data_IF_680626295527
#
_entry.id   IF_680626295527
#
_cell.length_a   1.000
_cell.length_b   1.000
_cell.length_c   1.000
_cell.angle_alpha   90.00
_cell.angle_beta   90.00
_cell.angle_gamma   90.00
#
_symmetry.space_group_name_H-M   'P 1'
#
loop_
_entity.id
_entity.type
_entity.pdbx_description
1 polymer ?
#
# COMPACT_ATOMS: atom_id res chain seq x y z
N UNK A 1 35.73 21.80 22.41
CA UNK A 1 34.99 20.78 23.25
C UNK A 1 33.30 21.60 23.33
N UNK A 2 32.58 20.87 22.89
CA UNK A 2 31.15 20.95 22.62
C UNK A 2 30.33 20.02 23.53
N UNK A 3 29.30 21.16 24.07
CA UNK A 3 28.96 20.43 25.45
C UNK A 3 27.84 19.42 24.75
N UNK A 4 27.78 18.28 25.22
CA UNK A 4 27.09 17.23 24.63
C UNK A 4 25.21 17.44 25.66
N UNK A 5 24.74 18.47 25.65
CA UNK A 5 23.51 18.39 26.59
C UNK A 5 22.37 19.32 25.98
N UNK A 6 21.38 17.87 25.94
CA UNK A 6 19.78 18.46 25.83
C UNK A 6 19.87 18.65 24.25
N UNK A 7 19.90 18.05 23.00
CA UNK A 7 19.10 17.68 22.01
C UNK A 7 17.91 17.03 22.08
N UNK A 8 17.17 17.85 22.75
CA UNK A 8 15.19 17.16 22.87
C UNK A 8 15.58 16.41 21.07
N UNK A 9 15.65 15.44 20.43
CA UNK A 9 15.37 14.73 19.64
C UNK A 9 13.85 14.65 19.78
N UNK A 10 13.09 15.61 19.38
CA UNK A 10 11.09 15.43 18.45
C UNK A 10 11.76 14.51 17.41
N UNK A 11 11.99 13.28 17.80
CA UNK A 11 11.23 12.13 16.63
C UNK A 11 9.97 12.95 16.12
N UNK A 12 9.47 13.95 15.00
CA UNK A 12 8.02 14.10 13.98
C UNK A 12 7.84 12.82 14.36
N UNK A 13 7.30 11.96 14.49
CA UNK A 13 6.14 11.10 14.11
C UNK A 13 5.47 11.31 12.74
N UNK A 14 6.65 11.44 11.67
CA UNK A 14 5.78 11.25 9.99
C UNK A 14 5.68 10.09 9.14
N UNK A 15 5.46 8.83 9.98
CA UNK A 15 4.68 7.85 10.00
C UNK A 15 3.75 7.74 8.81
N UNK A 16 3.78 7.62 7.96
CA UNK A 16 3.22 7.06 6.52
C UNK A 16 1.61 8.25 6.23
N UNK A 17 2.17 9.13 5.84
CA UNK A 17 1.06 9.83 5.26
C UNK A 17 1.42 10.12 3.58
N UNK A 18 0.47 9.48 2.84
CA UNK A 18 0.64 9.87 1.16
C UNK A 18 0.11 11.21 1.17
N UNK A 19 1.10 12.42 0.58
CA UNK A 19 0.65 13.25 0.52
C UNK A 19 -0.16 13.45 -0.95
N UNK A 20 -1.17 13.02 -1.26
CA UNK A 20 -2.01 12.94 -2.32
C UNK A 20 -3.45 13.66 -2.74
N UNK A 21 -3.66 13.81 -3.60
CA UNK A 21 -4.93 14.46 -3.98
C UNK A 21 -5.89 12.96 -4.42
N UNK A 22 -6.65 12.48 -3.74
CA UNK A 22 -7.50 11.26 -4.06
C UNK A 22 -8.94 11.87 -4.54
N UNK A 23 -9.42 11.51 -6.05
CA UNK A 23 -10.72 11.74 -6.62
C UNK A 23 -11.33 10.57 -7.02
N UNK A 24 -12.19 10.54 -6.36
CA UNK A 24 -13.56 9.16 -7.03
C UNK A 24 -14.49 9.88 -8.07
N UNK A 25 -14.63 9.42 -8.99
CA UNK A 25 -15.69 9.54 -10.37
C UNK A 25 -16.64 8.08 -10.20
N UNK A 26 -17.99 8.42 -10.92
CA UNK A 26 -18.90 7.05 -11.40
C UNK A 26 -19.06 7.61 -12.52
N UNK A 27 -19.67 6.95 -13.07
CA UNK A 27 -20.43 6.84 -14.62
C UNK A 27 -20.87 5.47 -14.71
N UNK A 28 -20.66 5.53 -15.83
CA UNK A 28 -21.56 4.38 -17.13
C UNK A 28 -20.42 4.57 -18.39
N UNK A 29 -19.55 3.58 -18.52
CA UNK A 29 -18.82 3.12 -19.86
C UNK A 29 -19.42 2.44 -20.88
N UNK A 30 -20.33 2.54 -21.83
CA UNK A 30 -21.19 1.29 -22.35
C UNK A 30 -22.44 0.43 -21.27
N UNK A 31 -22.72 -0.36 -21.38
CA UNK A 31 -23.67 -0.77 -20.06
C UNK A 31 -23.18 -0.85 -19.03
N UNK A 32 -21.86 -1.13 -18.52
CA UNK A 32 -20.73 -1.19 -17.51
C UNK A 32 -21.09 0.12 -16.79
N UNK A 33 -21.34 -0.07 -15.12
CA UNK A 33 -21.21 0.79 -14.28
C UNK A 33 -19.89 0.98 -14.03
N UNK A 34 -19.35 2.05 -13.77
CA UNK A 34 -17.82 2.65 -14.08
C UNK A 34 -17.58 3.20 -12.38
N UNK A 35 -16.46 3.03 -11.46
CA UNK A 35 -15.88 3.73 -10.40
C UNK A 35 -14.23 4.30 -11.11
N UNK A 36 -13.62 5.54 -11.11
CA UNK A 36 -12.19 5.74 -11.58
C UNK A 36 -12.03 6.49 -10.44
N UNK A 37 -11.09 6.15 -9.54
CA UNK A 37 -9.95 6.30 -8.89
C UNK A 37 -8.86 7.08 -9.12
N UNK A 38 -8.80 8.23 -8.47
CA UNK A 38 -7.56 9.42 -9.15
C UNK A 38 -6.91 9.40 -8.03
N UNK A 39 -5.65 9.10 -8.14
CA UNK A 39 -4.54 9.85 -7.20
C UNK A 39 -3.31 10.11 -7.88
N UNK A 40 -3.57 11.71 -8.18
CA UNK A 40 -2.97 12.44 -9.38
C UNK A 40 -2.99 13.79 -8.83
N UNK A 41 -1.59 14.46 -8.60
CA UNK A 41 -1.02 15.77 -8.07
C UNK A 41 -0.90 16.68 -9.47
N UNK A 42 0.23 15.73 -10.44
CA UNK A 42 1.05 17.01 -11.75
C UNK A 42 0.22 15.86 -12.61
N UNK A 43 0.26 16.64 -13.80
CA UNK A 43 0.06 16.30 -15.48
C UNK A 43 1.04 14.90 -15.70
N UNK A 44 2.29 14.95 -15.33
CA UNK A 44 3.04 13.89 -15.03
C UNK A 44 3.47 13.07 -13.77
N UNK A 45 2.55 12.92 -13.06
CA UNK A 45 1.90 11.88 -12.17
C UNK A 45 0.75 11.62 -11.85
N UNK A 46 -0.02 10.90 -12.84
CA UNK A 46 -1.73 9.78 -12.32
C UNK A 46 -1.55 8.80 -12.56
N UNK A 47 -1.90 8.39 -11.66
CA UNK A 47 -2.47 7.17 -11.66
C UNK A 47 -4.20 6.89 -11.30
N UNK A 48 -4.41 6.33 -12.35
CA UNK A 48 -6.00 6.38 -12.07
C UNK A 48 -5.89 4.37 -12.26
N UNK A 49 -6.91 4.05 -11.05
CA UNK A 49 -7.72 3.13 -11.05
C UNK A 49 -9.06 2.68 -11.37
N UNK A 50 -9.16 1.78 -12.76
CA UNK A 50 -10.47 1.64 -12.84
C UNK A 50 -11.26 0.03 -12.37
N UNK A 51 -12.30 0.44 -11.80
CA UNK A 51 -13.07 -0.47 -11.61
C UNK A 51 -14.17 -0.41 -12.23
N UNK A 52 -14.77 -2.26 -13.07
CA UNK A 52 -16.38 -2.30 -13.31
C UNK A 52 -16.99 -2.99 -12.59
N UNK A 53 -18.54 -3.06 -12.67
CA UNK A 53 -18.86 -3.93 -12.57
C UNK A 53 -19.75 -5.14 -13.07
N UNK A 54 -18.92 -5.43 -14.37
CA UNK A 54 -19.09 -6.69 -14.76
C UNK A 54 -17.91 -7.68 -14.35
N UNK A 55 -16.50 -7.24 -14.88
CA UNK A 55 -15.20 -8.19 -13.83
C UNK A 55 -15.00 -7.81 -12.60
N UNK A 56 -15.25 -6.48 -12.25
CA UNK A 56 -15.31 -6.26 -10.66
C UNK A 56 -13.44 -6.45 -10.46
N UNK A 57 -13.07 -6.48 -11.35
CA UNK A 57 -11.09 -6.01 -11.21
C UNK A 57 -10.62 -5.12 -11.18
N UNK A 58 -9.72 -4.28 -10.17
CA UNK A 58 -9.37 -3.25 -10.35
C UNK A 58 -8.15 -3.34 -11.02
N UNK A 59 -8.23 -2.10 -12.11
CA UNK A 59 -7.45 -2.28 -13.43
C UNK A 59 -6.71 -1.03 -12.75
N UNK A 60 -5.42 -0.81 -13.18
CA UNK A 60 -4.64 0.45 -13.53
C UNK A 60 -4.51 0.56 -14.78
N UNK A 61 -5.30 2.04 -14.97
CA UNK A 61 -4.90 2.46 -16.18
C UNK A 61 -3.42 2.95 -16.45
N UNK A 62 -2.85 2.37 -17.34
CA UNK A 62 -1.62 2.69 -18.23
C UNK A 62 -1.67 3.78 -18.71
N UNK A 63 -1.06 4.72 -18.44
CA UNK A 63 -0.80 6.65 -19.35
C UNK A 63 0.07 6.04 -20.36
N UNK A 64 -0.43 6.37 -21.80
CA UNK A 64 0.55 6.26 -22.56
C UNK A 64 1.01 7.65 -22.63
N UNK A 65 2.71 8.06 -22.09
CA UNK A 65 3.25 9.03 -21.30
C UNK A 65 3.41 9.74 -23.11
N UNK A 66 2.83 11.09 -23.13
CA UNK A 66 2.92 11.94 -24.17
C UNK A 66 2.14 11.96 -24.61
N UNK A 67 0.56 11.07 -25.09
CA UNK A 67 -0.74 11.63 -25.63
C UNK A 67 -1.45 12.65 -24.65
N UNK A 68 -1.50 13.91 -24.42
CA UNK A 68 -2.11 14.96 -24.50
C UNK A 68 -2.68 15.66 -25.03
N UNK A 69 -4.30 15.11 -25.13
CA UNK A 69 -5.02 15.49 -26.40
C UNK A 69 -5.75 17.27 -25.76
N UNK A 70 -6.09 18.38 -26.88
CA UNK A 70 -6.91 19.51 -26.03
C UNK A 70 -8.08 19.15 -25.57
N UNK A 71 -7.86 19.32 -23.99
CA UNK A 71 -8.54 19.20 -22.73
C UNK A 71 -8.57 18.15 -22.44
N UNK A 72 -7.57 16.88 -22.31
CA UNK A 72 -7.79 15.13 -22.45
C UNK A 72 -6.32 14.55 -22.32
N UNK A 73 -6.78 13.62 -21.44
CA UNK A 73 -5.46 12.18 -20.91
C UNK A 73 -6.29 11.10 -21.81
N UNK A 74 -5.14 10.35 -22.63
CA UNK A 74 -5.49 9.20 -23.24
C UNK A 74 -4.55 8.03 -21.84
N UNK A 75 -5.42 6.94 -21.74
CA UNK A 75 -4.89 5.71 -21.36
C UNK A 75 -5.69 4.48 -21.60
N UNK A 76 -4.58 3.08 -21.62
CA UNK A 76 -4.55 2.09 -22.12
C UNK A 76 -5.31 1.47 -21.19
N UNK A 77 -6.35 0.48 -21.19
CA UNK A 77 -6.87 -0.23 -20.30
C UNK A 77 -5.88 -1.57 -20.35
N UNK A 78 -4.85 -2.27 -19.94
CA UNK A 78 -4.76 -3.11 -19.88
C UNK A 78 -5.49 -4.49 -19.20
N UNK A 79 -5.14 -5.69 -20.05
CA UNK A 79 -6.16 -6.68 -20.12
C UNK A 79 -5.54 -7.41 -18.13
N UNK A 80 -4.67 -7.16 -17.81
CA UNK A 80 -4.68 -7.44 -16.25
C UNK A 80 -3.18 -6.15 -15.97
N UNK A 81 -3.21 -5.78 -14.59
CA UNK A 81 -2.58 -4.88 -13.91
C UNK A 81 -0.93 -5.25 -14.58
N UNK A 82 -0.37 -6.19 -15.19
CA UNK A 82 0.96 -6.20 -15.23
C UNK A 82 1.34 -6.49 -16.90
N UNK A 83 -0.06 -6.41 -17.70
CA UNK A 83 0.15 -7.19 -18.74
C UNK A 83 0.60 -5.77 -20.15
N UNK A 84 1.57 -5.87 -21.18
CA UNK A 84 1.36 -5.56 -22.11
C UNK A 84 0.62 -5.36 -23.57
N UNK A 85 -0.45 -6.46 -23.41
CA UNK A 85 -1.84 -6.09 -23.85
C UNK A 85 -2.85 -5.07 -23.43
N UNK A 86 -3.48 -4.70 -24.05
CA UNK A 86 -4.38 -3.47 -24.18
C UNK A 86 -5.77 -4.34 -24.54
N UNK A 87 -6.70 -4.17 -23.53
CA UNK A 87 -8.48 -4.40 -24.47
C UNK A 87 -9.28 -3.12 -24.53
N UNK A 88 -8.82 -2.19 -24.74
CA UNK A 88 -9.37 -0.80 -24.85
C UNK A 88 -8.54 0.19 -24.26
N UNK A 89 -8.96 1.49 -25.29
CA UNK A 89 -8.39 2.64 -24.90
C UNK A 89 -9.42 3.63 -24.90
N UNK A 90 -9.19 4.38 -23.00
CA UNK A 90 -10.09 5.24 -22.79
C UNK A 90 -9.23 7.07 -22.90
N UNK A 91 -10.22 7.80 -23.43
CA UNK A 91 -9.59 9.05 -23.46
C UNK A 91 -10.50 10.05 -22.33
N UNK A 92 -9.96 10.51 -21.64
CA UNK A 92 -10.81 11.45 -20.36
C UNK A 92 -10.31 12.78 -20.65
N UNK A 93 -11.42 13.74 -20.77
CA UNK A 93 -11.47 14.40 -20.98
C UNK A 93 -12.13 15.96 -20.14
N UNK A 94 -12.16 17.10 -20.11
CA UNK A 94 -12.31 18.30 -18.94
C UNK A 94 -11.84 18.23 -17.88
N UNK A 95 -10.55 17.85 -18.10
CA UNK A 95 -8.87 18.12 -16.92
C UNK A 95 -8.50 19.46 -17.58
N UNK A 96 -8.52 20.36 -16.52
CA UNK A 96 -7.64 21.52 -16.76
C UNK A 96 -6.38 21.56 -15.75
N UNK A 97 -5.18 22.48 -15.95
CA UNK A 97 -4.09 22.20 -15.55
C UNK A 97 -3.56 23.70 -14.86
N UNK A 98 -3.22 23.50 -14.07
CA UNK A 98 -2.44 25.43 -13.51
C UNK A 98 -1.64 25.55 -14.27
N UNK A 99 -0.84 26.64 -13.89
CA UNK A 99 0.74 26.90 -14.46
C UNK A 99 1.52 26.54 -13.86
N UNK A 100 1.57 25.76 -13.06
CA UNK A 100 2.45 24.79 -12.73
C UNK A 100 2.25 23.51 -12.87
N UNK A 101 1.66 23.07 -13.39
CA UNK A 101 0.97 21.69 -14.15
C UNK A 101 0.49 21.07 -13.19
N UNK A 102 -0.20 21.28 -12.32
CA UNK A 102 -1.14 20.79 -10.81
C UNK A 102 -2.29 20.65 -11.75
N UNK A 103 -3.10 19.30 -11.35
CA UNK A 103 -4.48 18.78 -12.24
C UNK A 103 -5.41 19.39 -11.20
N UNK A 104 -6.32 20.33 -12.08
CA UNK A 104 -7.66 20.31 -12.08
C UNK A 104 -8.76 19.46 -12.61
N UNK A 105 -9.19 18.48 -11.29
CA UNK A 105 -10.56 17.46 -11.77
C UNK A 105 -11.53 18.44 -11.66
N UNK A 106 -12.44 18.21 -12.76
CA UNK A 106 -13.72 18.80 -13.10
C UNK A 106 -15.01 18.19 -12.23
N UNK A 107 -16.00 18.64 -11.93
CA UNK A 107 -16.96 18.09 -11.14
C UNK A 107 -17.36 17.22 -12.20
N UNK A 108 -17.37 17.31 -13.10
CA UNK A 108 -18.28 15.92 -14.51
C UNK A 108 -16.60 15.93 -15.27
N UNK A 109 -16.70 15.04 -15.40
CA UNK A 109 -15.69 14.47 -16.75
C UNK A 109 -16.32 14.15 -17.92
N UNK A 110 -16.16 14.42 -19.03
CA UNK A 110 -16.47 13.67 -20.26
C UNK A 110 -15.52 12.47 -20.61
N UNK A 111 -15.72 11.21 -21.54
CA UNK A 111 -15.02 10.90 -22.12
C UNK A 111 -15.38 10.06 -23.29
N UNK A 112 -14.12 9.52 -24.02
CA UNK A 112 -14.46 8.20 -24.73
C UNK A 112 -13.66 7.06 -24.46
N UNK A 113 -14.42 5.83 -24.91
CA UNK A 113 -13.55 4.70 -24.96
C UNK A 113 -13.75 4.30 -26.23
N UNK A 114 -12.99 3.69 -27.44
CA UNK A 114 -12.46 3.29 -28.77
C UNK A 114 -13.30 2.01 -28.44
N UNK A 115 -14.38 1.14 -27.83
CA UNK A 115 -14.68 -0.19 -27.55
C UNK A 115 -16.08 0.56 -27.48
N UNK A 116 -16.45 1.10 -26.48
CA UNK A 116 -17.70 1.40 -25.90
C UNK A 116 -18.20 3.19 -26.45
N UNK A 117 -17.90 3.87 -26.82
CA UNK A 117 -17.82 5.28 -27.25
C UNK A 117 -18.37 6.59 -26.10
N UNK A 118 -18.82 7.23 -26.33
CA UNK A 118 -18.89 8.41 -25.15
C UNK A 118 -19.10 8.11 -24.46
N UNK A 119 -18.89 8.35 -23.09
CA UNK A 119 -19.22 8.57 -21.51
C UNK A 119 -19.01 9.63 -20.62
N UNK A 120 -19.85 9.76 -19.79
CA UNK A 120 -19.54 10.37 -18.70
C UNK A 120 -19.81 10.47 -17.56
N UNK A 121 -18.75 11.06 -16.35
CA UNK A 121 -18.56 10.72 -15.03
C UNK A 121 -18.80 11.79 -14.09
N UNK A 122 -19.43 11.61 -13.24
CA UNK A 122 -19.63 12.55 -11.85
C UNK A 122 -18.84 12.07 -11.02
N UNK A 123 -18.11 13.20 -10.26
CA UNK A 123 -17.48 13.26 -8.83
C UNK A 123 -18.14 12.93 -7.68
N UNK A 124 -17.52 11.91 -7.47
CA UNK A 124 -18.98 11.36 -5.45
C UNK A 124 -17.75 11.81 -4.33
N UNK A 125 -16.64 12.04 -4.58
CA UNK A 125 -15.57 12.15 -3.86
C UNK A 125 -14.62 12.78 -3.84
N UNK A 126 -13.83 13.75 -3.19
CA UNK A 126 -12.47 14.18 -3.20
C UNK A 126 -11.64 14.75 -1.95
N UNK A 127 -10.19 14.40 -1.77
CA UNK A 127 -9.43 14.53 -0.78
C UNK A 127 -8.67 15.13 -1.40
N UNK A 128 -8.23 16.54 -1.62
CA UNK A 128 -7.14 17.46 -2.48
C UNK A 128 -6.53 18.44 -1.18
N UNK A 129 -5.22 18.28 -1.54
CA UNK A 129 -3.97 19.58 -1.04
C UNK A 129 -4.33 20.61 -2.43
N UNK A 130 -3.83 22.06 -1.90
CA UNK A 130 -2.84 23.04 -2.45
C UNK A 130 -2.16 23.46 -1.42
N UNK A 131 -1.53 24.62 -2.19
CA UNK A 131 -0.89 25.49 -2.22
C UNK A 131 -1.25 26.91 -1.58
N UNK A 132 -0.77 27.51 0.04
CA UNK A 132 -1.27 28.60 0.55
C UNK A 132 -0.14 29.53 -0.45
N UNK A 133 -0.26 30.88 -0.44
CA UNK A 133 0.21 32.40 -0.50
C UNK A 133 1.75 32.10 -0.14
N UNK A 134 1.93 31.57 0.88
CA UNK A 134 3.56 31.29 1.94
C UNK A 134 3.60 30.09 0.80
N UNK A 135 3.50 29.32 -0.41
CA UNK A 135 3.88 27.80 -0.80
C UNK A 135 3.90 26.52 0.31
N UNK A 136 3.35 26.62 1.13
CA UNK A 136 2.55 26.01 2.37
C UNK A 136 1.66 24.93 2.10
N UNK A 137 1.68 23.83 1.69
CA UNK A 137 0.48 22.89 1.15
C UNK A 137 -0.37 22.89 2.71
N UNK A 138 -1.42 22.80 1.84
CA UNK A 138 -2.91 22.77 2.62
C UNK A 138 -3.86 22.09 2.28
N UNK A 139 -4.99 22.02 2.94
CA UNK A 139 -6.16 21.01 2.59
C UNK A 139 -6.81 21.76 1.99
N UNK A 140 -7.62 21.74 0.96
CA UNK A 140 -8.67 22.43 0.30
C UNK A 140 -9.50 22.57 0.80
N UNK A 141 -10.22 21.30 1.00
CA UNK A 141 -11.40 21.54 1.74
C UNK A 141 -11.49 20.39 3.22
N UNK A 142 -11.49 21.47 4.04
CA UNK A 142 -11.53 20.83 5.48
C UNK A 142 -12.98 20.52 6.24
N UNK A 143 -13.09 19.56 5.00
CA UNK A 143 -14.24 18.64 5.65
C UNK A 143 -14.27 17.16 6.16
N UNK A 144 -14.89 16.70 7.42
CA UNK A 144 -15.02 15.37 7.95
C UNK A 144 -15.85 14.38 7.33
N UNK A 145 -15.21 13.53 6.85
CA UNK A 145 -16.28 12.56 6.45
C UNK A 145 -15.55 10.84 7.02
N UNK A 146 -16.21 9.72 7.31
CA UNK A 146 -16.15 8.62 7.86
C UNK A 146 -16.29 7.58 6.70
N UNK A 147 -15.36 6.83 6.80
CA UNK A 147 -15.90 5.15 6.05
C UNK A 147 -15.94 5.24 4.72
N UNK A 148 -14.83 6.12 4.04
CA UNK A 148 -14.90 6.53 2.79
C UNK A 148 -14.26 5.65 2.15
N UNK A 149 -14.56 5.08 0.86
CA UNK A 149 -14.15 3.86 0.82
C UNK A 149 -13.18 4.05 -0.90
N UNK A 150 -11.45 3.82 -0.53
CA UNK A 150 -10.74 4.04 -1.65
C UNK A 150 -10.05 2.60 -1.89
N UNK A 151 -10.15 2.12 -3.48
CA UNK A 151 -9.82 1.18 -4.28
C UNK A 151 -8.23 0.99 -3.55
N UNK A 152 -8.02 -0.27 -3.53
CA UNK A 152 -6.55 -1.08 -3.91
C UNK A 152 -6.29 -1.67 -5.22
N UNK A 153 -5.04 -1.76 -5.44
CA UNK A 153 -4.94 -1.91 -7.17
C UNK A 153 -4.95 -3.63 -7.27
N UNK A 154 -4.41 -4.20 -6.24
CA UNK A 154 -4.28 -5.44 -6.04
C UNK A 154 -5.51 -6.46 -5.31
N UNK A 155 -5.96 -7.69 -6.11
CA UNK A 155 -6.52 -7.95 -5.83
C UNK A 155 -5.77 -9.69 -6.09
N UNK A 156 -7.12 -10.60 -4.77
CA UNK A 156 -7.19 -12.05 -5.32
C UNK A 156 -7.89 -12.57 -6.20
N UNK A 157 -7.48 -14.03 -6.23
CA UNK A 157 -8.52 -14.70 -7.62
C UNK A 157 -9.94 -13.92 -7.02
N UNK A 158 -10.80 -14.42 -6.32
CA UNK A 158 -11.84 -14.46 -5.96
C UNK A 158 -12.33 -13.30 -5.30
N UNK A 159 -11.58 -12.13 -4.74
CA UNK A 159 -11.89 -10.72 -4.19
C UNK A 159 -10.91 -9.73 -4.58
N UNK A 160 -11.77 -8.78 -4.20
CA UNK A 160 -11.19 -7.30 -3.95
C UNK A 160 -11.35 -6.57 -3.11
N UNK A 161 -10.33 -5.27 -2.85
CA UNK A 161 -10.46 -4.16 -1.55
C UNK A 161 -10.24 -2.92 -1.53
N UNK A 162 -11.14 -2.60 -0.76
CA UNK A 162 -11.22 -0.93 -0.40
C UNK A 162 -10.91 -0.73 0.84
N UNK A 163 -9.68 0.47 0.86
CA UNK A 163 -9.73 0.42 2.02
C UNK A 163 -10.55 1.69 2.88
N UNK A 164 -10.95 1.93 4.00
CA UNK A 164 -11.48 2.61 4.42
C UNK A 164 -11.06 3.51 5.07
N UNK A 165 -11.38 4.91 4.86
CA UNK A 165 -10.88 6.35 5.48
C UNK A 165 -11.59 6.84 5.94
N UNK A 166 -11.11 7.59 6.86
CA UNK A 166 -11.87 8.46 8.01
C UNK A 166 -11.40 9.74 8.19
N UNK A 167 -11.89 11.06 8.22
CA UNK A 167 -11.28 12.54 8.23
C UNK A 167 -12.32 13.31 9.32
N UNK A 168 -11.42 13.56 10.30
CA UNK A 168 -12.15 14.72 11.13
C UNK A 168 -11.61 15.98 11.17
N UNK A 169 -12.25 17.03 11.44
CA UNK A 169 -12.18 18.34 11.27
C UNK A 169 -10.31 18.59 11.56
N UNK A 170 -9.52 19.48 10.41
CA UNK A 170 -7.83 20.00 10.98
C UNK A 170 -7.61 18.26 10.97
N UNK A 171 -7.76 17.25 11.05
CA UNK A 171 -7.03 16.39 10.55
C UNK A 171 -6.42 15.60 9.28
N UNK A 172 -5.83 15.09 9.43
CA UNK A 172 -5.16 13.96 7.70
C UNK A 172 -6.48 12.93 7.67
N UNK A 173 -6.32 12.20 7.04
CA UNK A 173 -6.73 11.24 6.90
C UNK A 173 -6.03 10.03 7.31
N UNK A 174 -7.50 8.82 7.90
CA UNK A 174 -6.64 7.58 8.99
C UNK A 174 -7.34 6.53 8.02
N UNK A 175 -6.92 5.51 7.85
CA UNK A 175 -7.26 4.35 7.84
C UNK A 175 -8.15 3.84 9.10
N UNK A 176 -8.86 3.33 8.67
CA UNK A 176 -10.04 2.86 9.99
C UNK A 176 -10.11 1.52 9.72
N UNK A 177 -10.06 1.08 8.32
CA UNK A 177 -10.63 -0.47 7.87
C UNK A 177 -10.31 -1.03 6.67
N UNK A 178 -10.57 -1.91 6.04
CA UNK A 178 -10.48 -2.72 4.99
C UNK A 178 -11.97 -3.56 4.64
N UNK A 179 -12.43 -3.18 2.87
CA UNK A 179 -13.76 -3.81 3.19
C UNK A 179 -13.02 -4.79 2.18
N UNK A 180 -13.43 -5.79 2.26
CA UNK A 180 -13.29 -7.05 1.60
C UNK A 180 -14.86 -7.55 0.24
N UNK A 181 -14.54 -7.23 -0.95
CA UNK A 181 -15.73 -7.81 -1.53
C UNK A 181 -15.43 -8.61 -2.82
N UNK A 182 -16.33 -9.78 -3.04
CA UNK A 182 -16.74 -10.91 -3.69
C UNK A 182 -16.60 -10.27 -5.49
N UNK A 183 -15.42 -10.59 -6.26
CA UNK A 183 -15.40 -10.45 -7.67
C UNK A 183 -16.88 -11.00 -8.58
N UNK A 184 -17.05 -12.05 -7.62
CA UNK A 184 -18.61 -12.57 -8.48
C UNK A 184 -19.77 -12.01 -8.38
N UNK A 185 -20.05 -10.88 -7.68
CA UNK A 185 -21.37 -10.05 -7.83
C UNK A 185 -21.17 -8.75 -7.10
N UNK A 186 -19.89 -8.69 -6.97
CA UNK A 186 -19.63 -7.22 -5.73
C UNK A 186 -20.24 -6.84 -4.79
N UNK A 187 -20.66 -8.14 -4.11
CA UNK A 187 -21.04 -8.23 -2.92
C UNK A 187 -19.97 -7.96 -2.11
N UNK A 188 -20.48 -6.96 -0.46
CA UNK A 188 -19.49 -7.15 0.18
C UNK A 188 -19.59 -8.39 1.15
N UNK A 189 -18.24 -8.73 1.28
CA UNK A 189 -17.85 -10.27 1.84
C UNK A 189 -17.68 -9.90 3.29
N UNK A 190 -16.88 -9.22 3.68
CA UNK A 190 -15.72 -8.74 5.16
C UNK A 190 -15.65 -7.59 5.12
N UNK A 191 -15.60 -6.74 6.44
CA UNK A 191 -15.13 -5.75 7.07
C UNK A 191 -13.74 -5.54 8.09
N UNK A 192 -12.81 -5.87 7.93
CA UNK A 192 -11.47 -5.86 8.39
C UNK A 192 -11.34 -4.41 9.15
N UNK A 193 -11.72 -4.77 10.81
CA UNK A 193 -11.31 -3.01 11.27
C UNK A 193 -10.68 -3.23 12.58
N UNK A 194 -9.88 -3.94 13.00
CA UNK A 194 -9.07 -4.35 13.93
C UNK A 194 -7.60 -4.09 13.78
N UNK A 195 -7.29 -3.21 12.57
CA UNK A 195 -6.18 -3.06 12.26
C UNK A 195 -5.36 -2.24 13.16
N UNK A 196 -4.13 -2.34 13.31
CA UNK A 196 -3.07 -1.46 14.25
C UNK A 196 -1.90 -0.72 13.60
N UNK A 197 -1.97 0.39 13.64
CA UNK A 197 -1.31 1.81 12.90
C UNK A 197 -1.01 1.39 11.44
N UNK A 198 -2.30 1.22 10.50
CA UNK A 198 -2.09 0.83 9.30
C UNK A 198 -2.24 2.61 8.84
N UNK A 199 -0.93 2.84 8.21
CA UNK A 199 -0.74 3.88 6.79
C UNK A 199 -1.09 3.97 5.91
N UNK A 200 -2.17 4.77 5.57
CA UNK A 200 -2.42 4.47 4.33
C UNK A 200 -1.09 4.95 3.05
N UNK A 201 -0.90 4.22 2.25
CA UNK A 201 -0.22 4.21 1.32
C UNK A 201 -0.77 4.29 -0.19
N UNK A 202 -1.41 4.86 -0.17
CA UNK A 202 -2.44 4.93 -1.59
C UNK A 202 -3.21 3.90 -2.21
N UNK A 203 -3.39 3.78 -3.38
CA UNK A 203 -4.02 2.27 -4.00
C UNK A 203 -2.87 0.92 -3.79
N UNK A 204 -1.88 1.00 -3.12
CA UNK A 204 -1.13 0.03 -2.69
C UNK A 204 -0.46 -0.18 -1.71
N UNK A 205 -1.65 -0.19 -0.76
CA UNK A 205 -1.66 -0.72 0.45
C UNK A 205 -1.42 -2.43 0.93
N UNK A 206 -2.14 -2.98 -0.20
CA UNK A 206 -3.04 -4.52 -0.29
C UNK A 206 -1.74 -4.98 -1.14
N UNK A 207 -1.14 -6.07 -0.74
CA UNK A 207 -0.62 -6.69 -1.42
C UNK A 207 -0.88 -8.66 -1.64
N UNK A 208 -1.27 -9.33 -3.20
CA UNK A 208 -1.70 -10.69 -2.90
C UNK A 208 -0.44 -11.40 -3.62
N UNK A 209 0.23 -10.98 -3.63
CA UNK A 209 1.79 -11.93 -4.11
C UNK A 209 2.29 -13.30 -3.67
N UNK A 210 1.24 -13.75 -2.76
CA UNK A 210 1.98 -14.91 -1.40
C UNK A 210 0.78 -15.79 -1.54
N UNK A 211 1.28 -17.14 -1.22
CA UNK A 211 0.25 -18.16 -0.68
C UNK A 211 0.74 -18.73 0.69
N UNK A 212 0.44 -17.74 1.99
CA UNK A 212 0.51 -18.15 2.97
C UNK A 212 0.33 -18.82 4.01
N UNK A 213 -0.67 -19.51 3.37
CA UNK A 213 -1.76 -20.48 3.63
C UNK A 213 -1.16 -22.20 3.23
N UNK A 214 -0.65 -22.51 2.32
CA UNK A 214 0.23 -23.40 1.56
C UNK A 214 -1.44 -24.21 0.71
N UNK A 215 -2.31 -23.38 0.48
CA UNK A 215 -3.82 -23.93 0.03
C UNK A 215 -3.46 -24.24 -1.55
N UNK A 216 -2.83 -23.35 -1.95
CA UNK A 216 -2.47 -22.84 -3.45
C UNK A 216 -4.09 -22.52 -4.30
N UNK A 217 -5.05 -21.64 -3.53
CA UNK A 217 -5.92 -20.80 -4.34
C UNK A 217 -5.97 -19.35 -4.08
N UNK A 218 -4.85 -18.92 -3.94
CA UNK A 218 -4.08 -17.15 -4.08
C UNK A 218 -5.25 -16.36 -3.85
N UNK A 219 -6.22 -16.38 -2.61
CA UNK A 219 -6.84 -16.05 -1.39
C UNK A 219 -6.42 -15.38 -0.35
N UNK A 220 -4.64 -15.02 -0.74
CA UNK A 220 -4.37 -14.81 0.51
C UNK A 220 -3.61 -13.05 0.07
N UNK A 221 -3.65 -12.62 1.31
CA UNK A 221 -3.09 -10.94 0.82
C UNK A 221 -2.68 -10.48 2.41
N UNK A 222 -2.01 -9.43 1.64
CA UNK A 222 -1.22 -8.31 3.10
C UNK A 222 -1.43 -7.25 3.19
N UNK A 223 -1.68 -6.29 4.25
CA UNK A 223 -0.81 -4.90 4.47
C UNK A 223 0.33 -4.71 4.54
N UNK A 224 0.92 -3.64 3.65
CA UNK A 224 1.81 -3.01 3.92
C UNK A 224 1.96 -1.62 4.91
N UNK A 225 2.91 -1.70 5.48
CA UNK A 225 3.66 -0.23 6.22
C UNK A 225 4.42 0.46 5.39
N UNK A 226 4.82 0.29 4.30
CA UNK A 226 5.64 1.08 3.52
C UNK A 226 5.74 0.90 2.21
N UNK A 227 5.94 1.73 1.19
CA UNK A 227 6.27 1.70 -0.10
C UNK A 227 7.39 0.88 -0.41
N UNK A 228 7.34 0.34 -1.14
CA UNK A 228 9.08 -0.54 -1.50
C UNK A 228 10.34 0.35 -0.96
N UNK A 229 10.84 -0.47 -0.03
CA UNK A 229 11.87 0.51 0.01
C UNK A 229 12.84 -0.24 -0.33
N UNK A 230 14.65 0.94 -0.91
CA UNK A 230 15.47 0.46 -1.44
C UNK A 230 15.73 -0.76 -1.24
N UNK A 231 15.81 -2.02 -0.49
CA UNK A 231 16.33 -2.93 0.01
C UNK A 231 15.46 -4.16 -0.67
N UNK A 232 14.11 -4.05 -1.46
CA UNK A 232 13.05 -4.84 -2.11
C UNK A 232 12.51 -5.95 -1.27
N UNK A 233 11.78 -5.14 -0.07
CA UNK A 233 10.94 -5.75 1.04
C UNK A 233 9.90 -5.17 1.69
N UNK A 234 8.90 -5.25 1.85
CA UNK A 234 7.90 -4.34 2.35
C UNK A 234 7.86 -4.69 3.45
N UNK A 235 7.77 -3.67 5.06
CA UNK A 235 7.68 -4.14 6.39
C UNK A 235 5.80 -4.46 6.34
N UNK A 236 5.36 -5.55 6.70
CA UNK A 236 3.98 -6.32 6.69
C UNK A 236 3.55 -5.97 8.13
N UNK A 237 2.49 -5.18 7.68
CA UNK A 237 1.59 -4.80 8.84
C UNK A 237 0.44 -6.33 9.38
N UNK A 238 0.50 -6.74 8.37
CA UNK A 238 -0.74 -8.03 9.14
C UNK A 238 -0.86 -9.05 7.65
N UNK A 239 -0.67 -10.36 7.59
CA UNK A 239 -1.34 -11.08 6.77
C UNK A 239 -2.16 -11.72 6.64
N UNK A 240 -3.33 -11.86 6.13
CA UNK A 240 -4.29 -12.48 6.42
C UNK A 240 -4.89 -13.67 5.13
N UNK A 241 -5.56 -14.41 5.48
CA UNK A 241 -5.78 -15.51 3.96
C UNK A 241 -7.47 -16.22 4.42
N UNK A 242 -7.77 -16.51 3.15
CA UNK A 242 -9.15 -17.03 3.23
C UNK A 242 -9.27 -18.45 3.98
N UNK A 243 -10.33 -18.21 4.94
CA UNK A 243 -10.79 -19.35 5.79
C UNK A 243 -11.80 -19.95 5.25
N UNK A 244 -12.71 -21.14 4.07
CA UNK A 244 -13.37 -21.58 3.63
C UNK A 244 -14.22 -22.28 4.92
N UNK A 245 -13.69 -23.06 5.86
CA UNK A 245 -14.79 -23.20 6.76
C UNK A 245 -15.93 -21.92 8.22
N UNK A 246 -14.87 -20.72 7.74
CA UNK A 246 -15.08 -20.01 8.24
C UNK A 246 -15.79 -18.62 7.73
N UNK A 247 -15.53 -18.91 6.03
CA UNK A 247 -16.26 -18.13 5.30
C UNK A 247 -15.39 -16.84 5.82
N UNK A 248 -14.63 -16.68 5.96
CA UNK A 248 -13.52 -15.11 5.91
C UNK A 248 -12.86 -15.06 6.52
N UNK A 249 -11.86 -14.08 5.93
CA UNK A 249 -10.30 -13.80 6.26
C UNK A 249 -9.78 -14.21 7.46
N UNK A 250 -8.55 -14.23 8.00
CA UNK A 250 -8.25 -14.56 9.63
C UNK A 250 -6.87 -14.10 9.66
N UNK A 251 -6.35 -13.30 10.50
CA UNK A 251 -4.87 -13.43 10.89
C UNK A 251 -4.55 -14.02 10.64
N UNK A 252 -2.83 -14.26 10.49
CA UNK A 252 -2.25 -15.08 10.86
C UNK A 252 -1.39 -14.94 11.56
N UNK A 253 -1.33 -14.17 12.37
CA UNK A 253 -0.25 -13.92 13.26
C UNK A 253 1.17 -13.70 12.95
N UNK A 254 1.33 -13.03 11.62
CA UNK A 254 2.64 -12.62 11.02
C UNK A 254 2.39 -11.16 10.62
N UNK A 255 3.78 -10.71 10.70
CA UNK A 255 3.94 -9.65 10.70
C UNK A 255 5.50 -8.98 10.96
N UNK A 256 5.92 -7.97 10.04
CA UNK A 256 7.28 -7.41 9.98
C UNK A 256 8.09 -7.54 8.67
N UNK A 257 9.27 -7.49 8.42
CA UNK A 257 9.93 -7.88 7.20
C UNK A 257 10.55 -9.07 7.00
N UNK A 258 11.21 -9.43 5.72
CA UNK A 258 11.97 -10.51 5.54
C UNK A 258 11.49 -11.79 5.50
N UNK A 259 10.10 -12.04 5.24
CA UNK A 259 9.41 -13.05 5.57
C UNK A 259 9.43 -13.98 4.23
N UNK A 260 9.96 -15.22 4.84
CA UNK A 260 9.84 -16.67 3.34
C UNK A 260 9.74 -17.60 4.20
N UNK A 261 8.85 -18.26 2.93
CA UNK A 261 8.01 -19.28 3.05
C UNK A 261 8.45 -20.35 2.70
N UNK A 262 8.43 -21.45 3.51
CA UNK A 262 9.24 -22.68 3.33
C UNK A 262 7.63 -23.69 2.97
N UNK A 263 7.07 -24.17 1.90
CA UNK A 263 5.82 -24.66 1.41
C UNK A 263 5.63 -26.02 1.58
N UNK A 264 7.23 -26.78 1.42
CA UNK A 264 7.06 -28.33 1.88
C UNK A 264 7.26 -28.28 3.67
N UNK A 265 7.57 -27.40 4.29
CA UNK A 265 7.42 -27.79 5.41
C UNK A 265 6.52 -26.93 6.46
N UNK A 266 5.81 -26.20 5.74
CA UNK A 266 4.82 -25.24 6.10
C UNK A 266 5.08 -24.22 7.22
N UNK A 267 6.59 -23.67 6.60
CA UNK A 267 6.89 -22.81 7.95
C UNK A 267 7.10 -21.71 7.28
N UNK A 268 7.47 -20.22 8.13
CA UNK A 268 7.67 -19.30 7.74
C UNK A 268 9.12 -18.58 8.67
N UNK A 269 9.81 -18.06 7.75
CA UNK A 269 11.29 -17.59 8.21
C UNK A 269 11.20 -15.97 8.08
N UNK A 270 10.95 -15.22 9.67
CA UNK A 270 11.16 -14.05 9.47
C UNK A 270 12.50 -13.84 10.06
N UNK A 271 12.90 -12.25 9.47
CA UNK A 271 14.66 -11.77 9.41
C UNK A 271 14.14 -10.22 10.37
N UNK A 272 14.81 -9.94 11.09
CA UNK A 272 14.48 -8.40 11.85
C UNK A 272 15.96 -8.16 11.35
N UNK A 273 16.46 -7.02 11.26
CA UNK A 273 17.67 -6.78 11.17
C UNK A 273 17.83 -5.03 11.81
N UNK A 274 18.69 -5.55 12.86
CA UNK A 274 19.59 -4.15 13.52
C UNK A 274 20.62 -3.17 13.41
N UNK A 275 20.93 -2.55 13.20
CA UNK A 275 22.24 -1.61 12.94
C UNK A 275 22.29 -1.68 15.01
N UNK A 276 23.79 -1.77 15.19
CA UNK A 276 23.57 -1.36 16.75
C UNK A 276 25.34 -0.93 16.93
N UNK A 277 25.06 0.36 17.54
CA UNK A 277 26.08 1.63 17.38
C UNK A 277 26.60 1.87 16.23
N UNK A 278 27.13 1.02 15.46
CA UNK A 278 27.33 1.32 13.37
C UNK A 278 26.70 0.75 12.62
N UNK A 279 26.72 1.27 11.40
CA UNK A 279 26.07 0.40 10.03
C UNK A 279 26.53 -0.75 10.28
N UNK A 280 28.09 -1.16 10.22
CA UNK A 280 28.66 -2.42 10.14
C UNK A 280 28.79 -3.23 11.18
N UNK A 281 28.07 -2.87 12.59
CA UNK A 281 27.70 -4.10 13.36
C UNK A 281 26.01 -3.99 13.36
N UNK A 282 25.29 -5.28 12.85
CA UNK A 282 24.37 -5.73 12.95
C UNK A 282 23.89 -7.20 14.10
N UNK A 283 22.81 -6.76 14.73
CA UNK A 283 22.04 -7.69 15.03
C UNK A 283 20.73 -8.16 14.32
N UNK A 284 20.76 -9.63 14.38
CA UNK A 284 20.13 -10.25 13.34
C UNK A 284 19.05 -11.09 14.23
N UNK A 285 17.88 -10.48 14.08
CA UNK A 285 16.67 -11.48 14.80
C UNK A 285 16.20 -12.56 14.04
N UNK A 286 16.22 -13.95 14.07
CA UNK A 286 15.71 -14.97 13.25
C UNK A 286 14.15 -15.52 13.80
N UNK A 287 13.13 -15.23 13.56
CA UNK A 287 12.39 -16.39 13.97
C UNK A 287 11.67 -17.15 13.21
N UNK A 288 11.64 -18.40 12.94
CA UNK A 288 10.76 -19.38 12.65
C UNK A 288 9.49 -19.63 13.22
N UNK A 289 8.47 -20.28 11.99
CA UNK A 289 7.14 -20.22 12.35
C UNK A 289 6.72 -21.84 11.55
N UNK A 290 5.66 -21.81 12.47
CA UNK A 290 4.79 -23.10 12.20
C UNK A 290 3.19 -22.68 11.88
N UNK A 291 3.25 -23.11 10.71
CA UNK A 291 1.43 -22.78 10.05
C UNK A 291 0.78 -24.10 10.77
N UNK A 292 -0.07 -23.85 11.83
CA UNK A 292 -0.86 -25.11 12.12
C UNK A 292 -2.27 -25.00 11.46
N UNK A 293 -3.09 -26.03 12.13
CA UNK A 293 -4.50 -26.41 11.45
C UNK A 293 -5.68 -25.28 12.22
N UNK A 294 -5.13 -24.45 12.86
CA UNK A 294 -5.61 -23.39 13.70
C UNK A 294 -5.94 -22.04 12.54
N UNK A 295 -5.03 -22.23 11.63
CA UNK A 295 -4.94 -21.20 10.15
C UNK A 295 -4.27 -19.82 10.78
N UNK A 296 -3.20 -20.38 11.60
CA UNK A 296 -2.20 -19.36 12.32
C UNK A 296 -0.94 -19.73 12.21
N UNK A 297 -0.07 -18.94 12.73
CA UNK A 297 1.49 -19.42 12.87
C UNK A 297 2.02 -18.63 14.43
N UNK A 298 2.68 -20.30 14.58
CA UNK A 298 3.35 -20.14 16.25
C UNK A 298 4.64 -19.99 15.81
N UNK A 299 4.96 -19.16 16.47
CA UNK A 299 6.60 -19.05 16.76
C UNK A 299 7.60 -20.15 17.63
N UNK A 300 7.95 -21.18 16.54
CA UNK A 300 8.95 -21.93 17.44
C UNK A 300 9.93 -21.83 18.08
N UNK A 301 10.61 -21.21 17.16
CA UNK A 301 12.14 -20.69 17.79
C UNK A 301 12.86 -19.11 17.59
N UNK A 302 13.07 -18.85 17.98
CA UNK A 302 13.61 -17.21 17.96
C UNK A 302 15.01 -17.38 18.15
N UNK A 303 15.92 -16.92 17.12
CA UNK A 303 17.81 -16.69 17.87
C UNK A 303 18.44 -14.95 17.40
N UNK A 304 19.07 -14.76 17.92
CA UNK A 304 19.58 -13.20 17.84
C UNK A 304 21.09 -13.48 17.42
N UNK A 305 21.89 -13.35 16.40
CA UNK A 305 23.00 -13.27 16.34
C UNK A 305 23.68 -12.08 15.85
N UNK A 306 25.05 -11.52 16.65
CA UNK A 306 25.04 -9.98 16.19
C UNK A 306 26.49 -10.35 15.32
N UNK A 307 26.17 -9.60 14.03
CA UNK A 307 27.68 -9.87 13.17
C UNK A 307 28.29 -8.30 12.86
N UNK A 308 29.50 -8.56 12.96
CA UNK A 308 30.75 -6.92 12.62
C UNK A 308 30.97 -7.64 11.32
N UNK A 309 31.21 -6.87 10.60
CA UNK A 309 31.90 -6.56 8.78
C UNK A 309 32.91 -5.37 9.27
N UNK A 310 33.32 -5.86 8.03
CA UNK A 310 34.55 -4.91 7.83
C UNK A 310 33.90 -3.34 7.10
N UNK A 311 34.74 -2.44 7.66
CA UNK A 311 34.84 -0.97 7.58
C UNK A 311 34.16 -0.99 5.73
N UNK A 312 34.43 -2.03 4.63
CA UNK A 312 33.95 -1.80 3.51
C UNK A 312 33.00 -3.17 3.44
N UNK A 313 32.45 -3.71 4.64
CA UNK A 313 30.83 -4.65 4.22
C UNK A 313 31.78 -5.77 3.92
N UNK A 314 32.68 -5.88 3.41
CA UNK A 314 33.29 -7.61 2.77
C UNK A 314 33.38 -8.67 3.22
N UNK A 315 33.70 -8.58 4.73
CA UNK A 315 34.51 -9.85 5.60
C UNK A 315 33.26 -9.80 7.02
N UNK A 316 32.99 -10.65 7.55
CA UNK A 316 32.94 -10.68 8.63
C UNK A 316 33.68 -10.59 9.81
N UNK A 317 33.84 -9.62 10.33
CA UNK A 317 35.26 -9.69 11.37
C UNK A 317 34.92 -10.43 13.06
N UNK A 318 33.63 -10.40 13.38
CA UNK A 318 33.09 -11.10 14.71
C UNK A 318 31.37 -11.83 14.30
N UNK A 319 31.39 -12.96 14.71
CA UNK A 319 29.94 -13.43 14.67
C UNK A 319 29.91 -14.26 15.86
N UNK A 320 28.48 -13.42 17.07
CA UNK A 320 28.55 -14.30 18.08
C UNK A 320 26.64 -14.08 18.55
N UNK A 321 26.57 -15.16 19.19
CA UNK A 321 24.82 -14.98 19.86
C UNK A 321 24.74 -13.20 20.70
N UNK A 322 23.94 -12.87 20.52
CA UNK A 322 23.63 -11.12 21.05
C UNK A 322 23.47 -11.29 22.58
N UNK A 323 23.71 -10.65 23.12
CA UNK A 323 23.62 -10.01 24.33
C UNK A 323 21.78 -9.73 25.05
N UNK A 324 21.19 -10.13 26.08
CA UNK A 324 20.15 -9.05 26.30
C UNK A 324 20.11 -7.84 25.81
N UNK A 325 20.80 -6.71 25.89
CA UNK A 325 20.68 -5.48 26.07
C UNK A 325 20.24 -5.79 24.38
N UNK A 326 21.14 -6.33 23.45
CA UNK A 326 21.41 -6.27 21.88
C UNK A 326 20.26 -6.59 21.64
N UNK A 327 19.52 -7.62 21.71
CA UNK A 327 18.91 -8.46 21.26
C UNK A 327 17.26 -7.40 21.80
N UNK A 328 16.78 -7.03 23.01
CA UNK A 328 15.93 -6.09 23.18
C UNK A 328 15.96 -5.13 22.58
N UNK A 329 17.10 -4.35 22.32
CA UNK A 329 17.35 -3.40 21.21
C UNK A 329 16.72 -3.66 20.00
N UNK A 330 16.69 -4.84 19.57
CA UNK A 330 16.40 -4.73 18.16
C UNK A 330 14.91 -5.35 17.66
N UNK A 331 14.58 -5.90 19.37
CA UNK A 331 12.93 -6.33 18.80
C UNK A 331 11.99 -5.22 19.24
N UNK A 332 12.71 -3.94 19.64
CA UNK A 332 12.02 -3.05 19.88
C UNK A 332 12.00 -2.04 18.79
N UNK A 333 13.40 -1.60 18.44
CA UNK A 333 13.48 -1.13 17.11
C UNK A 333 12.19 -0.93 15.69
N UNK A 334 12.14 0.32 15.36
CA UNK A 334 11.16 0.01 14.77
C UNK A 334 11.67 -0.18 13.02
N UNK A 335 11.03 -1.36 12.62
CA UNK A 335 11.36 -1.85 11.63
C UNK A 335 11.56 -0.75 10.15
N UNK A 336 10.25 0.29 9.87
CA UNK A 336 10.17 1.12 9.25
C UNK A 336 12.02 2.50 9.22
N UNK A 337 12.71 2.02 10.03
CA UNK A 337 14.15 3.25 10.41
C UNK A 337 14.84 2.48 10.34
N UNK A 338 15.18 1.19 9.77
CA UNK A 338 15.99 0.27 9.46
C UNK A 338 17.12 1.06 8.11
N UNK A 339 16.71 1.48 7.31
CA UNK A 339 17.07 1.75 6.19
C UNK A 339 18.09 3.22 6.67
N UNK A 340 17.32 3.87 7.92
CA UNK A 340 17.98 5.43 8.14
C UNK A 340 19.63 5.12 8.71
N UNK A 341 19.89 4.23 8.93
CA UNK A 341 21.39 3.76 9.31
C UNK A 341 22.29 2.92 8.47
N UNK A 342 21.74 3.24 7.45
CA UNK A 342 22.17 2.13 5.89
C UNK A 342 23.59 3.39 4.81
N UNK A 343 22.76 4.74 5.39
CA UNK A 343 23.90 6.20 4.53
C UNK A 343 24.83 6.97 5.49
#
# INVERSE_FOLDING_TARGET
>A
MINLKKVLFIIVFFSNFALANYTIYEGTIGKNKVELYFDAFYDNDINIIYLNNDSFEPTQLDNVHNTQIENGLVFNVPKTNFSEDFIDTIVIKNIDFNKDRSIILNQNLEGYSKKYGDFKLVRKFDYEFTYNDDDNLKLKNNIEFENEEIIQRESTKDHYFKTLVSKKKGEFLKVVGINVYRKKDGSLHQTINDLKDFGFLSFTSIYTNRDANFDGKDNDFYISKSKESIDDSNVIDAYFSYDEKQNKFVYLNLTGRFITFDSDKKTAKKEKICPIKTAMTRATITDLYEYSDDKKYTLTNSKCELIKYSENGEKILLSRACNKKEKLFCQKASELLIDEYAD
#
